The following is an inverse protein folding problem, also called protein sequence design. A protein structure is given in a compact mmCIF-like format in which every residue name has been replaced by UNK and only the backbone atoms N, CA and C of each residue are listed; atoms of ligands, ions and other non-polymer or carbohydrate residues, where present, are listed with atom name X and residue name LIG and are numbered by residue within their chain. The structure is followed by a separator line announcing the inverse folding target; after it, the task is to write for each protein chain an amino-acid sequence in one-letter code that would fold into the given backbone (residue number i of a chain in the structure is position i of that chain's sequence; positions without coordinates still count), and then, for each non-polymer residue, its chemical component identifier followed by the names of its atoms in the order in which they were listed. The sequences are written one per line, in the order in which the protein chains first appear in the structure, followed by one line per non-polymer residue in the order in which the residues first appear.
data_IF_266953931602
#
_entry.id   IF_266953931602
#
_cell.length_a   1.000
_cell.length_b   1.000
_cell.length_c   1.000
_cell.angle_alpha   90.00
_cell.angle_beta   90.00
_cell.angle_gamma   90.00
#
_symmetry.space_group_name_H-M   'P 1'
#
loop_
_entity.id
_entity.type
_entity.pdbx_description
1 polymer ?
#
# COMPACT_ATOMS: atom_id res chain seq x y z
N UNK A 1 -6.96 47.36 13.85
CA UNK A 1 -5.75 48.33 13.24
C UNK A 1 -5.67 47.21 12.12
N UNK A 2 -6.33 47.10 11.18
CA UNK A 2 -6.12 47.47 10.36
C UNK A 2 -5.47 46.94 8.80
N UNK A 3 -5.67 46.43 8.02
CA UNK A 3 -6.72 46.28 6.42
C UNK A 3 -5.96 46.89 5.21
N UNK A 4 -6.16 45.80 4.55
CA UNK A 4 -5.89 45.64 3.10
C UNK A 4 -4.47 44.62 2.54
N UNK A 5 -5.33 43.69 1.78
CA UNK A 5 -5.52 43.49 0.27
C UNK A 5 -4.82 43.32 -0.75
N UNK A 6 -4.56 42.09 -1.26
CA UNK A 6 -5.18 41.71 -2.58
C UNK A 6 -4.73 42.35 -4.13
N UNK A 7 -3.77 41.44 -4.80
CA UNK A 7 -3.81 42.05 -6.68
C UNK A 7 -3.38 40.31 -6.70
N UNK A 8 -4.75 39.43 -7.30
CA UNK A 8 -5.08 38.87 -8.51
C UNK A 8 -4.72 39.21 -9.58
N UNK A 9 -3.68 38.51 -10.50
CA UNK A 9 -3.72 38.93 -12.23
C UNK A 9 -3.95 37.86 -12.47
N UNK A 10 -5.00 37.57 -13.37
CA UNK A 10 -5.78 36.76 -13.81
C UNK A 10 -5.22 37.28 -15.94
N UNK A 11 -5.04 36.35 -16.51
CA UNK A 11 -4.63 36.46 -18.01
C UNK A 11 -5.36 35.32 -18.34
N UNK A 12 -6.82 36.17 -19.31
CA UNK A 12 -7.24 35.38 -20.29
C UNK A 12 -6.69 35.21 -21.49
N UNK A 13 -6.84 33.70 -22.07
CA UNK A 13 -6.60 33.55 -23.25
C UNK A 13 -8.22 32.77 -23.80
N UNK A 14 -8.95 33.85 -24.77
CA UNK A 14 -10.07 33.07 -25.03
C UNK A 14 -9.97 32.36 -26.20
N UNK A 15 -10.02 30.56 -26.05
CA UNK A 15 -10.06 29.54 -27.24
C UNK A 15 -11.42 29.80 -27.60
N UNK A 16 -12.36 30.39 -28.13
CA UNK A 16 -13.90 29.91 -28.37
C UNK A 16 -13.44 28.37 -29.51
N UNK A 17 -13.99 27.18 -28.84
CA UNK A 17 -14.15 26.21 -29.12
C UNK A 17 -15.66 26.02 -29.38
N UNK A 18 -16.40 25.97 -30.86
CA UNK A 18 -17.66 26.01 -31.10
C UNK A 18 -18.14 24.58 -30.92
N UNK A 19 -19.11 24.73 -29.48
CA UNK A 19 -20.84 24.18 -29.22
C UNK A 19 -21.48 23.11 -30.74
N UNK A 20 -20.65 22.41 -31.15
CA UNK A 20 -21.75 21.58 -31.68
C UNK A 20 -22.51 20.46 -31.32
N UNK A 21 -23.81 21.19 -30.90
CA UNK A 21 -24.58 20.47 -30.33
C UNK A 21 -25.09 19.17 -30.98
N UNK A 22 -24.53 17.88 -31.24
CA UNK A 22 -24.91 17.11 -31.85
C UNK A 22 -26.71 16.46 -31.34
N UNK A 23 -27.22 16.29 -32.46
CA UNK A 23 -28.21 15.57 -31.66
C UNK A 23 -28.15 13.94 -32.07
N UNK A 24 -28.27 13.62 -30.70
CA UNK A 24 -28.31 12.37 -30.82
C UNK A 24 -29.53 11.66 -31.18
N UNK A 25 -29.49 11.44 -32.36
CA UNK A 25 -30.84 10.44 -33.46
C UNK A 25 -30.63 9.15 -32.52
N UNK A 26 -32.05 8.53 -32.01
CA UNK A 26 -32.02 7.02 -31.51
C UNK A 26 -31.74 6.82 -32.82
N UNK A 27 -30.57 6.09 -33.30
CA UNK A 27 -30.48 4.95 -33.66
C UNK A 27 -31.32 3.47 -33.01
N UNK A 28 -32.39 3.20 -33.41
CA UNK A 28 -33.03 2.26 -33.11
C UNK A 28 -32.52 1.06 -33.47
N UNK A 29 -32.26 -0.38 -33.05
CA UNK A 29 -31.35 -1.41 -33.78
C UNK A 29 -31.36 -1.39 -35.19
N UNK A 30 -30.30 -1.10 -35.27
CA UNK A 30 -30.25 -1.68 -37.25
C UNK A 30 -30.69 -3.18 -37.50
N UNK A 31 -31.64 -3.06 -37.78
CA UNK A 31 -32.29 -4.19 -38.63
C UNK A 31 -30.73 -5.24 -39.65
N UNK A 32 -30.50 -6.28 -38.35
CA UNK A 32 -29.70 -7.12 -38.73
C UNK A 32 -30.14 -8.07 -39.95
N UNK A 33 -29.19 -7.75 -41.45
CA UNK A 33 -29.53 -8.07 -42.63
C UNK A 33 -29.97 -9.47 -42.26
N UNK A 34 -31.17 -10.13 -43.31
CA UNK A 34 -31.57 -11.38 -42.66
C UNK A 34 -30.72 -12.94 -43.01
N UNK A 35 -30.97 -12.77 -41.45
CA UNK A 35 -30.02 -14.74 -41.84
C UNK A 35 -31.11 -15.42 -41.18
N UNK A 36 -31.14 -16.44 -41.30
CA UNK A 36 -32.29 -17.83 -40.75
C UNK A 36 -31.26 -18.48 -39.53
N UNK A 37 -31.37 -18.01 -38.95
CA UNK A 37 -31.08 -18.48 -37.25
C UNK A 37 -31.35 -20.59 -37.04
N UNK A 38 -30.36 -21.14 -37.06
CA UNK A 38 -30.78 -22.89 -36.62
C UNK A 38 -30.00 -22.79 -35.87
N UNK A 39 -30.83 -24.02 -34.57
CA UNK A 39 -30.31 -24.65 -33.59
C UNK A 39 -30.75 -26.16 -33.36
N UNK A 40 -30.00 -26.50 -32.46
CA UNK A 40 -31.24 -28.16 -31.95
C UNK A 40 -31.24 -28.00 -30.54
N UNK A 41 -32.28 -27.77 -29.72
CA UNK A 41 -33.00 -28.07 -28.55
C UNK A 41 -32.63 -29.14 -28.02
N UNK A 42 -32.84 -29.09 -26.51
CA UNK A 42 -32.10 -30.79 -25.53
C UNK A 42 -32.97 -31.51 -25.85
N UNK A 43 -33.85 -31.57 -26.42
CA UNK A 43 -35.32 -32.65 -27.04
C UNK A 43 -34.58 -33.18 -28.65
N UNK A 44 -33.41 -32.59 -28.83
CA UNK A 44 -33.12 -33.33 -30.57
C UNK A 44 -34.16 -32.39 -31.67
N UNK A 45 -34.58 -31.07 -31.13
CA UNK A 45 -35.50 -30.91 -32.28
C UNK A 45 -34.61 -29.37 -33.12
N UNK A 46 -34.96 -29.75 -34.80
CA UNK A 46 -34.30 -27.84 -34.58
C UNK A 46 -35.40 -26.82 -35.20
N UNK A 47 -34.84 -25.88 -33.91
CA UNK A 47 -35.28 -24.60 -34.24
C UNK A 47 -34.59 -23.55 -35.19
N UNK A 48 -36.05 -23.19 -35.98
CA UNK A 48 -35.59 -22.42 -36.93
C UNK A 48 -36.12 -21.15 -37.00
N UNK A 49 -35.49 -19.34 -37.21
CA UNK A 49 -36.31 -18.39 -36.57
C UNK A 49 -35.07 -17.54 -37.53
N UNK A 50 -35.87 -16.67 -38.19
CA UNK A 50 -35.44 -14.94 -38.46
C UNK A 50 -34.85 -14.26 -37.81
N UNK A 51 -34.95 -14.47 -36.50
CA UNK A 51 -34.24 -13.60 -35.50
C UNK A 51 -33.44 -15.15 -34.35
N UNK A 52 -32.65 -14.34 -33.83
CA UNK A 52 -32.02 -15.28 -32.68
C UNK A 52 -32.80 -16.23 -31.50
N UNK A 53 -32.67 -16.90 -31.56
CA UNK A 53 -33.33 -17.97 -30.98
C UNK A 53 -33.09 -18.16 -28.95
N UNK A 54 -33.82 -17.66 -28.22
CA UNK A 54 -34.06 -17.17 -27.07
C UNK A 54 -33.18 -18.66 -25.98
N UNK A 55 -34.41 -20.00 -26.97
CA UNK A 55 -33.72 -21.31 -26.06
C UNK A 55 -33.04 -22.12 -26.40
N UNK A 56 -32.07 -21.42 -27.45
CA UNK A 56 -30.82 -21.90 -27.88
C UNK A 56 -29.49 -20.59 -27.45
N UNK A 57 -29.79 -19.67 -26.94
CA UNK A 57 -28.59 -18.80 -25.98
C UNK A 57 -27.59 -19.62 -25.65
N UNK A 58 -28.06 -20.61 -24.61
CA UNK A 58 -26.56 -21.25 -24.34
C UNK A 58 -25.82 -22.54 -25.37
N UNK A 59 -25.83 -22.39 -26.53
CA UNK A 59 -25.81 -23.24 -28.08
C UNK A 59 -25.65 -22.95 -28.78
N UNK A 60 -24.76 -23.50 -29.47
CA UNK A 60 -24.53 -22.82 -30.94
C UNK A 60 -26.00 -22.68 -31.80
N UNK A 61 -25.51 -21.10 -32.47
CA UNK A 61 -26.66 -21.05 -33.89
C UNK A 61 -25.89 -20.74 -34.50
N UNK A 62 -26.40 -21.96 -35.80
CA UNK A 62 -26.18 -21.07 -37.19
C UNK A 62 -26.77 -20.68 -38.34
N UNK A 63 -26.27 -19.30 -38.23
CA UNK A 63 -26.97 -18.28 -39.34
C UNK A 63 -26.72 -18.55 -40.31
N UNK A 64 -27.49 -18.87 -41.17
CA UNK A 64 -27.73 -19.22 -42.66
C UNK A 64 -28.06 -17.98 -43.31
N UNK A 65 -27.76 -18.44 -44.42
CA UNK A 65 -27.94 -17.22 -46.15
C UNK A 65 -29.35 -17.61 -46.30
N UNK A 66 -30.09 -16.93 -47.17
CA UNK A 66 -31.74 -17.13 -47.60
C UNK A 66 -31.23 -18.36 -48.52
N UNK A 67 -30.04 -18.39 -49.22
CA UNK A 67 -29.80 -19.54 -50.06
C UNK A 67 -30.05 -20.97 -49.56
N UNK A 68 -29.45 -20.97 -48.35
CA UNK A 68 -29.50 -21.79 -46.99
C UNK A 68 -27.82 -22.48 -47.20
N UNK A 69 -26.97 -21.35 -47.41
CA UNK A 69 -25.47 -21.42 -46.81
C UNK A 69 -25.34 -21.03 -46.08
N UNK A 70 -24.00 -21.38 -45.10
CA UNK A 70 -23.54 -20.82 -43.52
C UNK A 70 -22.87 -19.99 -44.28
N UNK A 71 -23.28 -18.96 -42.63
CA UNK A 71 -23.07 -17.81 -43.17
C UNK A 71 -22.37 -17.64 -41.84
N UNK A 72 -22.22 -17.95 -40.71
CA UNK A 72 -21.69 -17.80 -39.67
C UNK A 72 -22.51 -18.83 -38.39
N UNK A 73 -21.36 -19.22 -37.58
CA UNK A 73 -21.98 -19.85 -36.04
C UNK A 73 -21.82 -19.03 -35.33
N UNK A 74 -22.92 -18.49 -34.42
CA UNK A 74 -22.93 -17.67 -33.28
C UNK A 74 -22.59 -18.72 -32.11
N UNK A 75 -21.46 -18.32 -31.01
CA UNK A 75 -21.14 -19.28 -29.99
C UNK A 75 -21.99 -19.31 -29.29
N UNK A 76 -22.68 -20.53 -27.83
CA UNK A 76 -23.15 -19.35 -26.89
C UNK A 76 -22.99 -18.61 -26.68
N UNK A 77 -23.70 -18.08 -25.74
CA UNK A 77 -23.57 -16.71 -24.76
C UNK A 77 -23.35 -17.26 -23.35
N UNK A 78 -22.17 -17.32 -22.31
CA UNK A 78 -21.66 -17.69 -21.03
C UNK A 78 -23.13 -16.93 -20.06
N UNK A 79 -23.40 -18.10 -19.47
CA UNK A 79 -24.54 -17.87 -18.00
C UNK A 79 -23.86 -16.54 -17.67
N UNK A 80 -24.55 -15.97 -16.81
CA UNK A 80 -23.99 -15.04 -15.94
C UNK A 80 -23.15 -15.74 -15.00
N UNK A 81 -22.82 -17.24 -14.36
CA UNK A 81 -22.14 -17.67 -13.60
C UNK A 81 -20.41 -17.90 -14.00
N UNK A 82 -20.66 -18.70 -15.29
CA UNK A 82 -19.39 -18.50 -15.81
C UNK A 82 -18.77 -17.28 -16.82
N UNK A 83 -19.45 -15.94 -16.85
CA UNK A 83 -18.65 -14.80 -16.73
C UNK A 83 -18.33 -14.32 -15.56
N UNK A 84 -18.89 -14.43 -14.58
CA UNK A 84 -18.43 -13.69 -13.44
C UNK A 84 -17.08 -14.56 -12.71
N UNK A 85 -16.81 -15.95 -13.24
CA UNK A 85 -15.91 -16.49 -13.12
C UNK A 85 -14.53 -16.51 -13.63
N UNK A 86 -15.19 -16.50 -15.20
CA UNK A 86 -13.89 -15.42 -15.91
C UNK A 86 -13.77 -13.94 -15.68
N UNK A 87 -14.52 -13.30 -15.41
CA UNK A 87 -13.75 -11.69 -15.00
C UNK A 87 -13.26 -11.85 -13.73
N UNK A 88 -13.33 -13.16 -12.46
CA UNK A 88 -13.18 -13.13 -11.37
C UNK A 88 -11.32 -13.88 -12.02
N UNK A 89 -11.23 -14.45 -12.55
CA UNK A 89 -10.04 -15.62 -13.32
C UNK A 89 -9.17 -14.25 -14.23
N UNK A 90 -9.89 -13.44 -15.00
CA UNK A 90 -9.03 -12.21 -15.18
C UNK A 90 -8.42 -10.91 -14.34
N UNK A 91 -9.32 -10.66 -13.36
CA UNK A 91 -8.74 -9.83 -12.03
C UNK A 91 -7.66 -10.53 -11.89
N UNK A 92 -7.46 -12.16 -11.07
CA UNK A 92 -6.89 -12.44 -10.59
C UNK A 92 -5.59 -12.56 -11.87
N UNK A 93 -5.29 -12.81 -12.99
CA UNK A 93 -4.18 -12.59 -13.69
C UNK A 93 -3.87 -11.29 -13.60
N UNK A 94 -4.85 -10.25 -13.63
CA UNK A 94 -4.53 -8.65 -13.74
C UNK A 94 -3.54 -8.76 -12.57
N UNK A 95 -4.04 -9.00 -11.64
CA UNK A 95 -3.40 -9.12 -10.41
C UNK A 95 -1.96 -9.10 -10.38
N UNK A 96 -1.79 -10.38 -10.51
CA UNK A 96 -0.63 -10.93 -10.72
C UNK A 96 0.22 -10.47 -11.94
N UNK A 97 0.01 -9.91 -12.88
CA UNK A 97 0.57 -9.36 -13.68
C UNK A 97 1.07 -8.15 -13.46
N UNK A 98 0.40 -7.42 -12.37
CA UNK A 98 0.87 -5.88 -11.77
C UNK A 98 1.67 -5.90 -10.59
N UNK A 99 1.75 -7.29 -10.20
CA UNK A 99 2.07 -8.17 -8.91
C UNK A 99 3.63 -8.08 -9.40
N UNK A 100 4.05 -8.73 -10.00
CA UNK A 100 4.99 -8.78 -10.84
C UNK A 100 6.00 -7.83 -11.69
N UNK A 101 5.10 -6.90 -12.19
CA UNK A 101 5.60 -5.98 -12.96
C UNK A 101 6.12 -4.56 -11.77
N UNK A 102 5.10 -4.98 -10.31
CA UNK A 102 5.30 -4.03 -9.58
C UNK A 102 7.08 -4.10 -8.52
N UNK A 103 7.18 -5.59 -8.44
CA UNK A 103 8.54 -6.18 -7.71
C UNK A 103 9.46 -6.37 -8.92
N UNK A 104 9.61 -6.26 -10.49
CA UNK A 104 10.28 -5.75 -11.29
C UNK A 104 11.06 -4.17 -11.59
N UNK A 105 9.64 -3.16 -10.63
CA UNK A 105 10.19 -1.87 -10.67
C UNK A 105 10.62 -1.47 -9.41
N UNK A 106 10.41 -2.07 -8.11
CA UNK A 106 11.29 -2.17 -6.53
C UNK A 106 12.69 -2.62 -6.64
N UNK A 107 12.89 -3.82 -7.51
CA UNK A 107 14.24 -4.29 -7.73
C UNK A 107 15.36 -3.63 -8.65
N UNK A 108 14.53 -2.97 -9.56
CA UNK A 108 15.46 -2.14 -10.71
C UNK A 108 15.59 -0.29 -9.56
N UNK A 109 14.47 -0.05 -9.03
CA UNK A 109 14.79 0.99 -8.02
C UNK A 109 15.87 0.84 -6.82
N UNK A 110 16.19 -0.47 -6.39
CA UNK A 110 17.06 -0.77 -5.65
C UNK A 110 18.47 -0.17 -6.04
N UNK A 111 18.41 -1.08 -7.18
CA UNK A 111 19.95 -1.38 -7.86
C UNK A 111 20.32 0.02 -8.25
N UNK A 112 19.63 0.86 -8.50
CA UNK A 112 19.72 2.29 -9.47
C UNK A 112 19.98 3.36 -8.02
N UNK A 113 19.27 2.87 -6.32
CA UNK A 113 19.69 3.79 -5.43
C UNK A 113 20.73 3.41 -4.98
N UNK A 114 21.19 2.14 -4.91
CA UNK A 114 22.81 1.01 -4.78
C UNK A 114 23.21 0.29 -5.36
N UNK A 115 23.66 0.90 -6.32
CA UNK A 115 24.62 0.31 -7.39
C UNK A 115 26.23 -0.04 -6.70
N UNK A 116 26.11 -0.38 -5.34
CA UNK A 116 27.33 -0.97 -5.31
C UNK A 116 27.03 -1.34 -3.75
N UNK A 117 27.75 -2.25 -2.92
CA UNK A 117 27.66 -2.01 -1.37
C UNK A 117 28.36 -0.77 -0.64
N UNK A 118 29.22 -0.09 -0.93
CA UNK A 118 29.33 1.03 -0.23
C UNK A 118 28.64 2.26 -0.27
N UNK A 119 27.54 2.15 -1.54
CA UNK A 119 26.84 3.23 -1.48
C UNK A 119 25.54 2.56 -0.50
N UNK A 120 25.20 1.11 -0.40
CA UNK A 120 24.50 0.88 0.56
C UNK A 120 24.73 0.85 2.39
N UNK A 121 25.91 0.56 2.19
CA UNK A 121 26.65 1.04 3.64
C UNK A 121 26.59 2.33 4.17
N UNK A 122 26.95 3.22 3.79
CA UNK A 122 26.89 5.02 3.18
C UNK A 122 25.55 5.09 3.96
N UNK A 123 24.60 4.24 3.15
CA UNK A 123 23.30 4.87 3.46
C UNK A 123 22.71 4.36 4.85
N UNK A 124 23.22 3.03 5.01
CA UNK A 124 23.17 2.38 6.69
C UNK A 124 23.69 3.09 7.47
N UNK A 125 24.70 3.65 7.41
CA UNK A 125 25.51 4.64 8.47
C UNK A 125 24.90 5.78 8.35
N UNK A 126 24.25 6.75 7.90
CA UNK A 126 23.40 7.73 7.79
C UNK A 126 21.87 7.32 8.49
N UNK A 127 21.89 6.21 8.49
CA UNK A 127 20.27 5.91 8.85
C UNK A 127 20.36 5.56 10.51
N UNK A 128 21.66 4.90 10.42
CA UNK A 128 22.08 4.77 12.27
C UNK A 128 22.59 5.75 12.85
N UNK A 129 23.08 6.27 12.22
CA UNK A 129 23.78 7.75 13.04
C UNK A 129 22.35 8.97 13.64
N UNK A 130 21.31 8.80 13.10
CA UNK A 130 20.42 9.55 13.70
C UNK A 130 19.71 9.09 14.83
N UNK A 131 19.81 7.48 15.09
CA UNK A 131 19.34 6.83 15.75
C UNK A 131 20.21 6.88 17.04
N UNK A 132 21.60 6.92 16.94
CA UNK A 132 22.48 7.49 17.98
C UNK A 132 22.65 8.48 18.07
N UNK A 133 22.11 9.63 17.61
CA UNK A 133 22.13 11.03 17.58
C UNK A 133 21.06 10.79 19.11
N UNK A 134 20.05 10.21 18.80
CA UNK A 134 18.61 10.32 19.37
C UNK A 134 19.23 9.77 21.14
N UNK A 135 20.18 8.27 20.79
CA UNK A 135 20.34 7.77 22.27
C UNK A 135 21.07 8.82 22.97
N UNK A 136 22.61 9.39 22.53
CA UNK A 136 23.28 10.15 23.09
C UNK A 136 22.23 11.18 23.75
N UNK A 137 21.30 11.89 23.29
CA UNK A 137 20.67 12.73 23.75
C UNK A 137 19.72 12.94 25.19
N UNK A 138 19.16 11.28 24.92
CA UNK A 138 18.52 10.50 25.61
C UNK A 138 19.34 10.34 27.32
N UNK A 139 20.35 9.78 26.71
CA UNK A 139 21.82 9.82 28.10
C UNK A 139 22.04 11.00 28.65
N UNK A 140 22.56 11.99 27.46
CA UNK A 140 22.85 13.32 28.21
C UNK A 140 21.55 14.04 28.92
N UNK A 141 20.25 13.72 28.82
CA UNK A 141 19.02 14.07 29.30
C UNK A 141 19.06 13.53 30.75
N UNK A 142 19.39 12.26 30.60
CA UNK A 142 19.30 11.21 31.77
C UNK A 142 20.59 11.86 33.55
N UNK A 143 21.58 12.42 32.61
CA UNK A 143 22.73 12.91 33.28
C UNK A 143 22.29 14.11 33.86
N UNK A 144 21.44 14.81 33.08
CA UNK A 144 21.36 16.20 33.46
C UNK A 144 20.10 16.16 34.90
N UNK A 145 19.05 14.96 34.62
CA UNK A 145 18.27 14.51 35.44
C UNK A 145 18.58 14.33 36.69
N UNK A 146 19.81 13.82 36.67
CA UNK A 146 20.99 12.92 38.37
C UNK A 146 21.28 14.02 38.29
N UNK A 147 21.78 15.06 38.05
CA UNK A 147 22.15 16.66 38.76
C UNK A 147 21.12 17.31 39.26
N UNK A 148 20.11 17.26 38.28
CA UNK A 148 19.22 18.24 38.87
C UNK A 148 18.75 17.92 40.78
N UNK A 149 18.64 16.13 40.42
CA UNK A 149 18.08 14.99 41.44
C UNK A 149 18.89 15.64 42.78
N UNK A 150 20.31 15.65 42.38
CA UNK A 150 21.19 16.00 43.72
C UNK A 150 20.72 17.04 45.08
N UNK A 151 20.40 18.38 44.47
CA UNK A 151 20.45 19.08 45.63
C UNK A 151 18.86 19.19 46.42
N UNK A 152 17.74 18.02 45.86
CA UNK A 152 16.80 17.87 45.90
C UNK A 152 16.85 16.55 47.15
N UNK A 153 17.86 15.75 46.74
CA UNK A 153 18.30 14.48 47.98
C UNK A 153 18.75 15.37 48.96
N UNK A 154 19.19 16.55 48.95
CA UNK A 154 20.35 16.87 49.99
C UNK A 154 19.26 17.85 51.01
N UNK A 155 18.15 18.39 50.33
CA UNK A 155 17.33 18.87 50.81
C UNK A 155 16.63 17.64 51.66
N UNK A 156 16.24 16.56 51.21
CA UNK A 156 15.45 15.52 51.47
C UNK A 156 15.79 15.11 52.95
N UNK A 157 17.39 14.53 53.28
CA UNK A 157 18.15 14.65 54.00
C UNK A 157 17.75 15.15 55.54
N UNK A 158 17.83 16.37 55.45
CA UNK A 158 17.12 17.28 56.60
C UNK A 158 16.24 16.80 57.09
N UNK A 159 14.96 15.90 56.15
CA UNK A 159 13.55 15.20 56.73
C UNK A 159 13.75 14.19 57.11
N UNK A 160 14.48 13.44 57.29
CA UNK A 160 14.94 11.93 57.21
C UNK A 160 14.29 12.07 59.22
N UNK A 161 13.15 10.66 59.00
CA UNK A 161 12.43 10.60 59.90
C UNK A 161 11.51 11.46 60.56
N UNK A 162 10.88 12.72 59.59
CA UNK A 162 10.05 13.53 59.41
C UNK A 162 9.01 13.45 58.12
N UNK A 163 8.38 14.24 58.66
CA UNK A 163 7.51 14.86 57.55
C UNK A 163 8.06 15.69 56.41
N UNK A 164 8.18 15.35 54.68
CA UNK A 164 8.76 15.94 53.97
C UNK A 164 7.74 16.96 53.73
N UNK A 165 8.03 18.17 52.97
CA UNK A 165 7.17 19.33 52.40
C UNK A 165 6.54 18.98 51.31
N UNK A 166 5.34 18.93 51.28
CA UNK A 166 4.66 18.32 49.55
C UNK A 166 5.42 18.71 48.68
N UNK A 167 6.04 20.16 48.34
CA UNK A 167 6.83 20.43 46.90
C UNK A 167 7.91 19.80 46.55
N UNK A 168 8.66 19.54 47.53
CA UNK A 168 9.78 19.10 47.71
C UNK A 168 9.98 17.33 47.36
N UNK A 169 8.37 16.54 48.03
CA UNK A 169 8.33 15.29 47.50
C UNK A 169 7.94 15.10 46.42
N UNK A 170 6.90 16.27 45.52
CA UNK A 170 6.32 16.29 44.06
C UNK A 170 7.59 16.63 43.31
N UNK A 171 8.91 17.56 43.41
CA UNK A 171 9.70 17.40 42.70
C UNK A 171 10.61 16.68 42.56
N UNK A 172 10.77 15.82 43.48
CA UNK A 172 11.53 13.92 43.66
C UNK A 172 11.08 13.23 42.68
N UNK A 173 9.49 13.27 43.25
CA UNK A 173 8.91 12.13 41.75
C UNK A 173 8.40 13.05 40.81
N UNK A 174 8.52 13.71 40.72
CA UNK A 174 8.84 14.52 39.04
C UNK A 174 9.93 13.82 38.20
N UNK A 175 11.11 14.16 38.99
CA UNK A 175 12.49 13.85 38.27
C UNK A 175 12.39 12.34 38.50
N UNK A 176 11.96 11.59 39.57
CA UNK A 176 11.79 10.00 39.14
C UNK A 176 11.16 9.72 37.71
N UNK A 177 10.21 10.56 37.25
CA UNK A 177 8.98 10.28 36.57
C UNK A 177 9.99 10.58 35.10
N UNK A 178 10.29 11.71 35.16
CA UNK A 178 11.13 11.59 33.90
C UNK A 178 12.64 11.07 33.67
N UNK A 179 12.98 10.70 34.97
CA UNK A 179 14.22 9.67 34.61
C UNK A 179 13.46 8.25 33.74
N UNK A 180 12.48 7.57 34.78
CA UNK A 180 12.15 6.31 33.89
C UNK A 180 11.31 6.70 32.55
N UNK A 181 10.54 7.83 32.03
CA UNK A 181 10.77 7.98 30.27
C UNK A 181 11.74 8.12 29.92
N UNK A 182 12.66 8.58 30.51
CA UNK A 182 14.01 8.74 29.14
C UNK A 182 14.60 7.38 29.25
N UNK A 183 14.45 6.26 30.40
CA UNK A 183 14.86 5.14 30.47
C UNK A 183 14.10 4.24 29.21
N UNK A 184 12.39 4.65 28.92
CA UNK A 184 11.54 3.77 28.72
C UNK A 184 11.97 4.46 26.62
N UNK A 185 12.30 5.48 26.82
CA UNK A 185 12.99 6.12 25.18
C UNK A 185 14.37 5.70 24.79
N UNK A 186 15.17 5.60 25.62
CA UNK A 186 16.72 4.23 25.39
C UNK A 186 16.19 3.42 25.01
N UNK A 187 15.51 2.32 25.81
CA UNK A 187 15.12 1.03 25.40
C UNK A 187 14.43 0.91 23.95
N UNK A 188 13.54 1.80 23.87
CA UNK A 188 13.17 2.18 22.44
C UNK A 188 13.68 2.56 21.53
N UNK A 189 14.89 3.12 21.46
CA UNK A 189 15.78 3.88 20.54
C UNK A 189 16.96 2.43 20.20
N UNK A 190 17.16 1.76 21.36
CA UNK A 190 18.15 0.49 20.97
C UNK A 190 17.56 -0.44 19.81
N UNK A 191 16.06 -0.93 20.72
CA UNK A 191 15.48 -1.46 19.40
C UNK A 191 15.54 -1.34 18.32
N UNK A 192 15.42 0.26 18.20
CA UNK A 192 15.39 0.92 16.73
C UNK A 192 16.68 0.75 16.24
N UNK A 193 17.16 0.71 16.79
CA UNK A 193 18.87 0.29 15.95
C UNK A 193 18.98 -0.98 15.42
N UNK A 194 18.59 -1.69 16.15
CA UNK A 194 18.39 -3.31 16.02
C UNK A 194 17.75 -3.47 14.86
N UNK A 195 16.42 -3.06 14.67
CA UNK A 195 15.40 -3.13 13.90
C UNK A 195 16.15 -2.39 11.98
N UNK A 196 16.99 -1.47 12.69
CA UNK A 196 17.49 -0.60 11.26
C UNK A 196 18.48 -1.70 10.68
N UNK A 197 19.49 -2.10 11.47
CA UNK A 197 20.40 -2.70 10.96
C UNK A 197 19.48 -4.08 10.50
N UNK A 198 18.90 -4.52 10.74
CA UNK A 198 18.18 -6.05 10.26
C UNK A 198 17.61 -5.87 9.04
N UNK A 199 17.12 -4.22 8.87
CA UNK A 199 16.35 -4.07 7.26
C UNK A 199 17.60 -4.24 6.75
N UNK A 200 18.64 -3.29 6.63
CA UNK A 200 19.60 -3.32 5.76
C UNK A 200 20.17 -4.26 5.93
N UNK A 201 20.05 -5.39 6.61
CA UNK A 201 21.29 -6.80 6.29
C UNK A 201 20.38 -7.99 5.53
N UNK A 202 18.59 -7.19 5.47
CA UNK A 202 17.74 -7.93 4.90
C UNK A 202 18.08 -7.60 3.27
N UNK A 203 18.10 -5.96 3.20
CA UNK A 203 18.03 -5.38 2.15
C UNK A 203 19.51 -5.69 1.16
N UNK A 204 20.55 -6.05 1.89
CA UNK A 204 21.79 -6.32 1.25
C UNK A 204 22.04 -7.77 0.90
N UNK A 205 20.99 -8.67 1.49
CA UNK A 205 21.29 -10.08 1.07
C UNK A 205 20.64 -9.95 -0.41
N UNK A 206 19.43 -9.28 -0.14
CA UNK A 206 18.94 -8.92 -1.75
C UNK A 206 19.26 -8.79 -2.58
N UNK A 207 19.91 -7.63 -2.36
CA UNK A 207 21.12 -6.37 -3.13
C UNK A 207 22.19 -7.16 -3.98
N UNK A 208 22.73 -7.88 -3.06
CA UNK A 208 24.01 -8.85 -2.82
C UNK A 208 23.13 -10.00 -4.24
N UNK A 209 22.00 -10.58 -4.41
CA UNK A 209 21.94 -11.55 -5.32
C UNK A 209 21.26 -10.59 -6.94
N UNK A 210 20.99 -9.54 -6.58
CA UNK A 210 20.90 -8.40 -7.78
C UNK A 210 22.21 -7.97 -8.48
N UNK A 211 22.89 -7.88 -7.94
CA UNK A 211 24.38 -7.20 -8.44
C UNK A 211 24.73 -8.49 -9.07
N UNK A 212 25.31 -9.68 -8.69
CA UNK A 212 25.42 -11.65 -8.68
C UNK A 212 24.37 -11.25 -9.88
N UNK A 213 23.37 -10.95 -10.48
CA UNK A 213 23.15 -11.39 -12.00
C UNK A 213 21.59 -11.55 -11.85
N UNK A 214 20.91 -11.53 -10.85
CA UNK A 214 19.22 -12.22 -10.55
C UNK A 214 18.17 -10.92 -11.66
N UNK A 215 17.65 -11.88 -12.06
CA UNK A 215 16.38 -10.78 -12.94
C UNK A 215 15.63 -10.42 -11.86
N UNK A 216 15.38 -9.08 -11.68
CA UNK A 216 14.70 -8.03 -11.40
C UNK A 216 12.75 -8.68 -11.56
N UNK A 217 12.36 -8.64 -9.94
CA UNK A 217 11.11 -9.46 -9.56
C UNK A 217 11.16 -10.93 -9.45
N UNK A 218 12.44 -11.65 -9.99
CA UNK A 218 12.32 -12.95 -9.28
C UNK A 218 12.73 -13.98 -7.94
N UNK A 219 13.13 -12.19 -7.01
CA UNK A 219 13.69 -12.94 -5.61
C UNK A 219 12.69 -12.72 -4.43
N UNK A 220 11.18 -12.48 -4.62
CA UNK A 220 9.99 -11.79 -4.42
C UNK A 220 9.91 -10.73 -3.11
N UNK A 221 9.30 -10.58 -2.60
CA UNK A 221 9.69 -9.33 -1.48
C UNK A 221 10.42 -9.51 -0.08
N UNK A 222 11.15 -8.84 -0.20
CA UNK A 222 12.48 -8.58 0.95
C UNK A 222 11.59 -8.56 1.84
N UNK A 223 12.00 -9.63 3.13
CA UNK A 223 11.36 -9.94 4.19
C UNK A 223 11.61 -8.42 4.92
N UNK A 224 10.82 -7.46 5.06
CA UNK A 224 10.99 -6.15 6.04
C UNK A 224 10.24 -6.88 7.33
N UNK A 225 11.43 -6.38 8.49
CA UNK A 225 10.65 -6.90 10.29
C UNK A 225 9.61 -6.72 10.22
N UNK A 226 8.63 -7.67 10.29
CA UNK A 226 7.53 -8.05 11.22
C UNK A 226 6.96 -6.87 12.15
N UNK A 227 6.16 -6.62 12.07
CA UNK A 227 5.91 -5.52 13.38
C UNK A 227 5.95 -6.31 14.71
N UNK A 228 7.07 -6.22 15.77
CA UNK A 228 6.74 -7.39 16.67
C UNK A 228 5.63 -6.98 17.32
N UNK A 229 4.92 -8.52 17.83
CA UNK A 229 3.39 -9.13 18.14
C UNK A 229 3.12 -7.73 18.88
N UNK A 230 1.99 -7.46 19.30
CA UNK A 230 1.37 -6.55 20.30
C UNK A 230 1.55 -7.05 21.71
N UNK A 231 2.79 -6.00 22.87
CA UNK A 231 2.80 -6.73 23.89
C UNK A 231 1.70 -7.32 24.57
N UNK A 232 1.53 -8.40 25.29
CA UNK A 232 -0.01 -8.98 26.14
C UNK A 232 -0.36 -7.74 27.10
N UNK A 233 0.32 -6.33 27.26
CA UNK A 233 0.20 -5.39 28.14
C UNK A 233 -1.00 -4.77 27.24
N UNK A 234 -0.80 -4.25 26.00
CA UNK A 234 -2.04 -3.78 25.09
C UNK A 234 -3.38 -4.68 25.05
N UNK A 235 -3.16 -5.70 25.08
CA UNK A 235 -4.57 -6.63 24.93
C UNK A 235 -5.20 -6.51 26.17
N UNK A 236 -4.65 -6.28 27.60
CA UNK A 236 -5.19 -6.21 28.78
C UNK A 236 -5.68 -4.91 28.93
N UNK A 237 -5.59 -3.82 28.37
CA UNK A 237 -6.34 -2.52 28.65
C UNK A 237 -7.00 -2.73 27.42
N UNK A 238 -7.99 -3.30 26.53
CA UNK A 238 -9.26 -3.27 25.73
C UNK A 238 -10.20 -4.67 26.23
N UNK A 239 -9.56 -4.77 27.15
CA UNK A 239 -10.77 -5.60 28.10
C UNK A 239 -11.40 -5.05 29.58
#
# INVERSE_FOLDING_TARGET
MSVLAAATLSALLAGAWPSCAVAQARGGPAASGAGIYTCVDDRGRRLTSDRPIPDCVAKEQRVLNSDGSLRRVVPPTLTAEERAEQEAAERRAALERAAKADAVRRDRNLVIRYPNEASHRKAREAALDTVRMAIRATEQRVQELAVERKPLLEEAEFYQGRQMPLRLKQQIDANDAAVEAQRAAATNQEAELVRVNRLYDAELAHLRKLWAGALPGSLGAIPTAEPPPPSRAAASAAR
#
